data_IF_099161581446
#
_entry.id   IF_099161581446
#
_cell.length_a   1.000
_cell.length_b   1.000
_cell.length_c   1.000
_cell.angle_alpha   90.00
_cell.angle_beta   90.00
_cell.angle_gamma   90.00
#
_symmetry.space_group_name_H-M   'P 1'
#
loop_
_entity.id
_entity.type
_entity.pdbx_description
1 polymer ?
#
# COMPACT_ATOMS: atom_id res chain seq x y z
N UNK A 1 10.86 -11.63 -9.81
CA UNK A 1 9.81 -10.73 -9.46
C UNK A 1 10.23 -9.67 -9.63
N UNK A 2 9.95 -8.65 -10.60
CA UNK A 2 10.30 -7.11 -10.60
C UNK A 2 9.09 -6.04 -10.86
N UNK A 3 9.53 -4.87 -10.50
CA UNK A 3 8.42 -3.96 -10.28
C UNK A 3 7.62 -3.62 -11.22
N UNK A 4 7.18 -4.01 -12.56
CA UNK A 4 6.60 -4.33 -13.75
C UNK A 4 5.71 -5.13 -13.29
N UNK A 5 6.30 -6.39 -13.07
CA UNK A 5 5.21 -7.69 -12.26
C UNK A 5 4.35 -7.34 -11.14
N UNK A 6 4.71 -6.35 -10.27
CA UNK A 6 4.19 -6.32 -8.92
C UNK A 6 3.49 -5.37 -9.36
N UNK A 7 3.83 -4.47 -10.38
CA UNK A 7 2.15 -3.31 -10.47
C UNK A 7 1.55 -3.61 -11.39
N UNK A 8 1.51 -4.90 -12.39
CA UNK A 8 0.87 -5.63 -12.98
C UNK A 8 -0.57 -6.46 -12.51
N UNK A 9 0.31 -7.14 -11.04
CA UNK A 9 -0.60 -8.03 -10.27
C UNK A 9 -1.15 -7.06 -9.46
N UNK A 10 -0.59 -5.72 -8.88
CA UNK A 10 -1.78 -4.86 -8.36
C UNK A 10 -2.97 -4.48 -8.86
N UNK A 11 -2.97 -3.88 -10.87
CA UNK A 11 -3.66 -3.51 -11.46
C UNK A 11 -4.86 -4.87 -11.43
N UNK A 12 -4.08 -6.11 -11.81
CA UNK A 12 -5.17 -6.76 -11.90
C UNK A 12 -6.33 -6.91 -10.42
N UNK A 13 -5.75 -6.91 -9.56
CA UNK A 13 -6.64 -6.83 -8.54
C UNK A 13 -7.10 -6.02 -8.13
N UNK A 14 -6.97 -4.51 -8.37
CA UNK A 14 -7.34 -3.41 -8.58
C UNK A 14 -9.22 -3.39 -9.38
N UNK A 15 -8.58 -4.28 -11.02
CA UNK A 15 -9.71 -4.98 -11.65
C UNK A 15 -11.08 -5.80 -11.24
N UNK A 16 -10.52 -6.79 -10.25
CA UNK A 16 -11.32 -7.12 -9.59
C UNK A 16 -12.31 -6.67 -8.21
N UNK A 17 -11.32 -5.61 -7.81
CA UNK A 17 -12.35 -4.62 -6.78
C UNK A 17 -13.30 -3.87 -7.49
N UNK A 18 -12.70 -3.28 -8.28
CA UNK A 18 -13.52 -2.71 -9.37
C UNK A 18 -14.78 -2.55 -10.03
N UNK A 19 -14.90 -4.31 -10.01
CA UNK A 19 -15.87 -5.51 -10.23
C UNK A 19 -17.16 -5.07 -9.21
N UNK A 20 -16.55 -5.77 -8.70
CA UNK A 20 -17.14 -5.59 -6.99
C UNK A 20 -17.88 -4.45 -6.69
N UNK A 21 -17.00 -3.57 -6.56
CA UNK A 21 -17.87 -2.00 -6.17
C UNK A 21 -18.53 -1.78 -7.04
N UNK A 22 -18.71 -1.75 -8.41
CA UNK A 22 -19.45 -1.85 -9.45
C UNK A 22 -20.99 -2.21 -9.26
N UNK A 23 -20.60 -3.74 -8.60
CA UNK A 23 -21.49 -4.65 -8.93
C UNK A 23 -22.30 -4.47 -7.31
N UNK A 24 -21.86 -4.10 -6.44
CA UNK A 24 -22.14 -4.05 -5.06
C UNK A 24 -22.51 -2.30 -4.91
N UNK A 25 -22.15 -1.51 -5.22
CA UNK A 25 -22.39 -0.02 -4.75
C UNK A 25 -22.65 0.83 -5.76
N UNK A 26 -22.28 0.21 -7.34
CA UNK A 26 -22.76 0.85 -8.32
C UNK A 26 -22.57 1.91 -8.86
N UNK A 27 -20.63 2.12 -8.40
CA UNK A 27 -19.83 3.29 -8.99
C UNK A 27 -18.62 1.85 -8.07
N UNK A 28 -17.99 2.61 -9.20
CA UNK A 28 -16.12 2.26 -8.41
C UNK A 28 -15.50 3.47 -7.39
N UNK A 29 -14.60 3.28 -6.65
CA UNK A 29 -14.37 3.93 -5.35
C UNK A 29 -12.63 5.16 -6.27
N UNK A 30 -13.33 6.02 -5.73
CA UNK A 30 -12.43 7.64 -6.69
C UNK A 30 -10.78 7.30 -6.17
N UNK A 31 -9.95 7.73 -6.53
CA UNK A 31 -8.92 8.12 -6.10
C UNK A 31 -8.46 8.53 -5.03
N UNK A 32 -9.84 9.48 -4.60
CA UNK A 32 -9.36 10.25 -3.02
C UNK A 32 -10.00 8.75 -1.98
N UNK A 33 -10.92 8.14 -1.90
CA UNK A 33 -11.20 6.96 -1.62
C UNK A 33 -9.93 5.73 -1.45
N UNK A 34 -9.53 5.53 -2.23
CA UNK A 34 -8.20 4.36 -2.06
C UNK A 34 -7.44 5.37 -1.43
N UNK A 35 -7.24 6.76 -1.23
CA UNK A 35 -5.99 7.17 -0.37
C UNK A 35 -6.65 6.99 1.14
N UNK A 36 -7.99 7.47 1.43
CA UNK A 36 -8.67 7.36 2.65
C UNK A 36 -8.30 5.86 3.06
N UNK A 37 -8.53 5.09 2.09
CA UNK A 37 -8.36 3.09 2.63
C UNK A 37 -6.89 3.10 3.01
N UNK A 38 -5.83 3.79 2.46
CA UNK A 38 -4.71 3.94 2.64
C UNK A 38 -4.46 4.50 4.24
N UNK A 39 -4.90 5.54 4.71
CA UNK A 39 -4.59 5.98 5.92
C UNK A 39 -5.43 5.08 7.12
N UNK A 40 -6.29 4.59 6.82
CA UNK A 40 -6.60 3.56 7.78
C UNK A 40 -6.20 2.48 7.84
N UNK A 41 -5.34 1.72 6.28
CA UNK A 41 -4.19 0.72 6.76
C UNK A 41 -3.01 1.10 7.51
N UNK A 42 -2.80 2.48 7.15
CA UNK A 42 -1.65 3.39 7.94
C UNK A 42 -1.68 3.09 9.28
N UNK A 43 -3.18 3.62 10.06
CA UNK A 43 -3.28 3.19 11.68
C UNK A 43 -3.09 2.43 11.78
N UNK A 44 -3.63 1.01 10.67
CA UNK A 44 -3.71 -0.48 11.79
C UNK A 44 -2.16 -0.78 11.44
N UNK A 45 -1.38 -0.63 11.11
CA UNK A 45 -0.05 -0.64 10.59
C UNK A 45 0.82 -0.22 12.00
N UNK A 46 0.41 0.93 12.36
CA UNK A 46 0.88 1.74 13.34
C UNK A 46 0.57 0.89 14.90
N UNK A 47 -0.24 0.65 15.24
CA UNK A 47 -1.08 -0.22 15.84
C UNK A 47 -0.13 -1.28 16.18
N UNK A 48 0.22 -2.20 15.15
CA UNK A 48 0.91 -3.29 14.93
C UNK A 48 2.24 -2.65 15.32
N UNK A 49 2.86 -1.64 15.31
CA UNK A 49 4.33 -1.48 15.87
C UNK A 49 4.05 -1.36 16.84
N UNK A 50 3.42 -0.67 17.70
CA UNK A 50 2.92 -0.57 18.95
C UNK A 50 2.97 -1.82 19.46
N UNK A 51 2.43 -3.10 18.82
CA UNK A 51 2.64 -4.08 19.68
C UNK A 51 3.56 -4.89 19.23
N UNK A 52 4.35 -4.60 18.58
CA UNK A 52 5.95 -5.00 18.32
C UNK A 52 7.17 -4.39 19.15
N UNK A 53 6.56 -3.28 19.53
CA UNK A 53 7.49 -2.56 20.87
C UNK A 53 6.97 -2.94 22.17
N UNK A 54 6.10 -3.75 22.28
CA UNK A 54 5.40 -3.80 23.29
C UNK A 54 4.61 -3.16 24.05
N UNK A 55 3.97 -1.79 23.77
CA UNK A 55 3.14 -1.12 23.79
C UNK A 55 1.93 -0.94 24.06
N UNK A 56 1.89 -2.25 22.98
CA UNK A 56 0.28 -3.04 23.13
C UNK A 56 0.36 -4.73 23.28
N UNK A 57 -0.42 -5.29 23.66
CA UNK A 57 -0.44 -6.87 23.38
C UNK A 57 -0.89 -7.12 21.89
N UNK A 58 0.38 -8.57 22.12
CA UNK A 58 -0.17 -9.77 21.15
C UNK A 58 -0.51 -10.68 20.95
N UNK A 59 -1.03 -11.75 20.38
CA UNK A 59 -1.03 -13.11 20.49
C UNK A 59 -0.44 -13.42 20.30
N UNK A 60 0.49 -13.61 19.76
CA UNK A 60 1.45 -14.17 19.31
C UNK A 60 2.42 -13.47 18.65
N UNK A 61 4.15 -14.09 18.59
CA UNK A 61 4.67 -13.35 17.67
C UNK A 61 4.67 -13.68 15.89
N UNK A 62 4.84 -15.08 15.91
CA UNK A 62 4.00 -15.26 14.41
C UNK A 62 2.60 -14.39 13.87
N UNK A 63 1.85 -14.17 14.39
CA UNK A 63 0.29 -13.59 14.21
C UNK A 63 0.35 -12.24 13.90
N UNK A 64 1.54 -11.88 15.42
CA UNK A 64 2.21 -10.15 14.53
C UNK A 64 3.06 -10.35 13.05
N UNK A 65 3.84 -11.16 12.88
CA UNK A 65 4.20 -11.39 12.24
C UNK A 65 3.77 -11.06 10.41
N UNK A 66 2.66 -12.14 10.30
CA UNK A 66 1.81 -12.42 9.43
C UNK A 66 1.11 -11.34 9.51
N UNK A 67 0.39 -10.75 10.28
CA UNK A 67 -0.54 -9.10 10.08
C UNK A 67 0.40 -7.63 9.97
N UNK A 68 1.81 -7.36 10.32
CA UNK A 68 2.29 -7.09 9.49
C UNK A 68 2.93 -6.61 8.42
N UNK A 69 3.12 -8.26 7.75
CA UNK A 69 3.15 -8.11 6.31
C UNK A 69 2.21 -7.83 5.39
N UNK A 70 0.94 -8.72 5.76
CA UNK A 70 -0.06 -8.07 5.20
C UNK A 70 -0.15 -6.44 5.06
N UNK A 71 -0.67 -5.69 6.41
CA UNK A 71 -0.30 -4.50 6.59
C UNK A 71 0.71 -3.78 5.45
N UNK A 72 1.98 -4.03 5.70
CA UNK A 72 2.60 -3.59 4.55
C UNK A 72 2.51 -3.56 2.88
N UNK A 73 2.23 -4.79 2.92
CA UNK A 73 1.47 -5.18 1.63
C UNK A 73 0.53 -4.70 0.91
N UNK A 74 -0.80 -4.34 1.32
CA UNK A 74 -1.28 -3.72 1.63
C UNK A 74 -1.41 -2.08 1.57
N UNK A 75 -0.65 -1.50 2.08
CA UNK A 75 -0.32 -0.31 1.93
C UNK A 75 0.79 -0.10 0.92
N UNK A 76 1.25 -0.71 0.30
CA UNK A 76 2.49 -0.45 -0.71
C UNK A 76 1.24 -1.28 -1.91
N UNK A 77 0.10 -1.95 -2.00
CA UNK A 77 -0.41 -1.68 -3.40
C UNK A 77 -1.36 -0.49 -3.51
N UNK A 78 -2.18 0.05 -2.07
CA UNK A 78 -2.30 1.34 -2.21
C UNK A 78 -2.07 2.54 -2.62
N UNK A 79 -0.34 2.30 -2.09
CA UNK A 79 0.49 3.48 -3.10
C UNK A 79 0.87 3.27 -4.53
N UNK A 80 0.90 2.00 -4.99
CA UNK A 80 1.04 1.46 -6.46
C UNK A 80 -0.22 1.92 -7.53
N UNK A 81 -1.90 1.76 -6.61
CA UNK A 81 -2.78 2.00 -7.87
C UNK A 81 -2.80 3.71 -7.58
N UNK A 82 -2.93 4.08 -6.39
CA UNK A 82 -2.75 5.87 -6.86
C UNK A 82 -1.70 6.57 -7.67
N UNK A 83 -0.52 5.79 -7.71
CA UNK A 83 0.41 6.22 -9.05
C UNK A 83 -0.29 5.80 -10.22
N UNK A 84 -0.46 4.02 -10.59
CA UNK A 84 -1.36 3.87 -11.71
C UNK A 84 -2.12 5.34 -11.87
N UNK A 85 -3.17 5.00 -11.38
CA UNK A 85 -4.54 6.16 -11.52
C UNK A 85 -3.78 7.67 -11.35
N UNK A 86 -2.76 7.90 -11.34
CA UNK A 86 -2.27 9.65 -11.76
C UNK A 86 -0.93 9.39 -12.94
N UNK A 87 -1.12 8.48 -13.65
CA UNK A 87 -0.14 8.15 -14.64
C UNK A 87 1.22 8.33 -14.35
N UNK A 88 1.60 8.40 -12.72
CA UNK A 88 3.25 8.34 -12.25
C UNK A 88 3.66 7.09 -12.48
N UNK A 89 4.67 7.55 -13.42
CA UNK A 89 5.91 6.41 -12.66
C UNK A 89 6.51 6.26 -12.15
N UNK A 90 6.07 5.22 -11.12
CA UNK A 90 6.77 4.82 -9.79
C UNK A 90 8.05 4.76 -9.41
N UNK A 91 8.32 4.33 -10.08
CA UNK A 91 9.58 3.56 -10.34
C UNK A 91 11.13 4.50 -10.98
N UNK A 92 10.56 5.48 -11.63
CA UNK A 92 11.30 6.31 -11.95
C UNK A 92 11.55 7.70 -10.63
N UNK A 93 10.25 7.79 -10.50
CA UNK A 93 9.99 8.78 -8.99
C UNK A 93 10.48 8.17 -7.88
N UNK A 94 10.62 7.28 -7.52
CA UNK A 94 11.49 6.67 -6.75
C UNK A 94 12.81 6.77 -6.81
N UNK A 95 13.51 6.75 -8.13
CA UNK A 95 14.82 6.49 -8.43
C UNK A 95 15.61 8.05 -8.38
N UNK A 96 14.58 8.98 -9.01
CA UNK A 96 14.92 10.32 -9.03
C UNK A 96 15.22 11.04 -7.37
N UNK A 97 13.95 10.70 -6.24
CA UNK A 97 14.04 11.06 -5.10
C UNK A 97 15.03 10.49 -4.28
N UNK A 98 15.51 9.50 -4.75
CA UNK A 98 16.67 8.47 -3.98
C UNK A 98 17.89 9.13 -4.16
N UNK A 99 17.97 9.70 -5.61
CA UNK A 99 19.45 9.91 -6.41
C UNK A 99 19.47 11.81 -5.55
N UNK A 100 17.77 12.36 -5.62
CA UNK A 100 18.19 14.00 -5.16
C UNK A 100 18.58 13.30 -3.86
N UNK A 101 17.99 12.81 -2.26
CA UNK A 101 18.13 12.65 -1.35
C UNK A 101 19.86 11.72 -1.27
N UNK A 102 20.20 11.74 -1.97
CA UNK A 102 21.72 10.69 -1.72
C UNK A 102 22.58 12.13 -1.78
N UNK A 103 22.44 12.79 -2.74
CA UNK A 103 23.55 13.76 -3.50
C UNK A 103 23.15 15.04 -1.71
N UNK A 104 22.05 15.26 -2.04
CA UNK A 104 21.84 16.14 -0.52
C UNK A 104 22.58 15.63 0.91
N UNK A 105 22.40 14.88 1.09
CA UNK A 105 22.94 13.92 2.30
C UNK A 105 25.00 13.67 1.82
N UNK A 106 25.29 13.52 1.02
CA UNK A 106 26.69 13.58 0.64
C UNK A 106 27.37 14.94 0.94
#
# INVERSE_FOLDING_TARGET
>A
MSLEDIIARARHIRSLYENYERENYGREWSTAEIVLGLMGDLGDLAKLIQAHLGIRGVPSAQELETKLSHELADCLWSILIIADKLQINLGDAFVTTMDELEKHLE
#
